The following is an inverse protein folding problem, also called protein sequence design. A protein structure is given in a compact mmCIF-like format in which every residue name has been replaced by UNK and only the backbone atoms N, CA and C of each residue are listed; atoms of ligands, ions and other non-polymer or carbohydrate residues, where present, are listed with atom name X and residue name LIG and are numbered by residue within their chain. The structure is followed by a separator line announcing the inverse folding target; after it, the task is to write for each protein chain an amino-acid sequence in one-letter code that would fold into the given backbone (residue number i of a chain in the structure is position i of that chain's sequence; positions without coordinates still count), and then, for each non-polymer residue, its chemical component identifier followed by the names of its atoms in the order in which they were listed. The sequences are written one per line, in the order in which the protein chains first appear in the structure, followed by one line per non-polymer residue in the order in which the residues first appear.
data_IF_860671485279
#
_entry.id   IF_860671485279
#
_cell.length_a   1.000
_cell.length_b   1.000
_cell.length_c   1.000
_cell.angle_alpha   90.00
_cell.angle_beta   90.00
_cell.angle_gamma   90.00
#
_symmetry.space_group_name_H-M   'P 1'
#
loop_
_entity.id
_entity.type
_entity.pdbx_description
1 polymer ?
#
# COMPACT_ATOMS: atom_id res chain seq x y z
N UNK A 1 27.45 -11.74 1.69
CA UNK A 1 26.44 -11.31 1.19
C UNK A 1 25.43 -12.48 1.62
N UNK A 2 24.38 -12.01 2.88
CA UNK A 2 22.96 -12.89 3.40
C UNK A 2 22.20 -13.54 2.67
N UNK A 3 22.04 -14.50 2.47
CA UNK A 3 19.90 -14.65 1.48
C UNK A 3 19.38 -13.12 1.25
N UNK A 4 19.35 -12.71 2.90
CA UNK A 4 18.43 -11.82 2.91
C UNK A 4 18.90 -10.32 1.86
N UNK A 5 19.90 -9.68 1.67
CA UNK A 5 20.14 -9.10 1.06
C UNK A 5 20.52 -9.30 -0.27
N UNK A 6 20.67 -10.59 -0.99
CA UNK A 6 20.45 -11.34 -2.34
C UNK A 6 18.72 -10.66 -2.74
N UNK A 7 17.89 -11.22 -1.80
CA UNK A 7 16.51 -11.31 -1.75
C UNK A 7 16.28 -9.64 -2.24
N UNK A 8 16.68 -8.53 -1.08
CA UNK A 8 16.33 -7.43 -1.18
C UNK A 8 16.78 -6.58 -1.95
N UNK A 9 18.06 -7.17 -2.96
CA UNK A 9 18.42 -6.69 -4.21
C UNK A 9 17.80 -7.00 -5.68
N UNK A 10 17.22 -8.15 -5.11
CA UNK A 10 15.95 -9.04 -6.31
C UNK A 10 14.92 -7.66 -6.19
N UNK A 11 14.43 -7.91 -5.19
CA UNK A 11 13.06 -7.06 -5.04
C UNK A 11 13.56 -5.62 -5.85
N UNK A 12 14.69 -5.50 -5.43
CA UNK A 12 15.21 -4.13 -5.78
C UNK A 12 15.03 -3.95 -7.35
N UNK A 13 16.01 -4.46 -7.66
CA UNK A 13 16.33 -5.02 -9.26
C UNK A 13 14.91 -5.21 -10.51
N UNK A 14 13.66 -6.04 -9.50
CA UNK A 14 12.77 -6.53 -10.52
C UNK A 14 11.31 -6.06 -9.95
N UNK A 15 11.41 -5.39 -9.02
CA UNK A 15 10.00 -5.06 -8.05
C UNK A 15 9.28 -5.79 -7.85
N UNK A 16 9.56 -7.74 -7.98
CA UNK A 16 8.93 -8.61 -7.49
C UNK A 16 9.79 -9.86 -7.31
N UNK A 17 10.28 -10.24 -6.04
CA UNK A 17 10.13 -11.51 -5.41
C UNK A 17 9.89 -12.40 -5.48
N UNK A 18 9.90 -13.63 -6.42
CA UNK A 18 8.42 -14.74 -5.84
C UNK A 18 8.79 -15.03 -4.78
N UNK A 19 7.50 -14.77 -4.19
CA UNK A 19 7.12 -15.58 -2.78
C UNK A 19 7.97 -14.51 -1.80
N UNK A 20 8.51 -12.87 -1.86
CA UNK A 20 8.87 -12.24 -0.68
C UNK A 20 8.58 -10.85 -1.20
N UNK A 21 7.35 -10.22 -0.55
CA UNK A 21 7.05 -8.67 -0.07
C UNK A 21 7.92 -7.85 0.68
N UNK A 22 8.39 -6.44 0.49
CA UNK A 22 8.94 -5.78 1.32
C UNK A 22 8.34 -5.51 2.32
N UNK A 23 7.30 -5.13 2.37
CA UNK A 23 6.16 -5.05 3.40
C UNK A 23 6.27 -6.33 4.77
N UNK A 24 6.55 -7.04 4.14
CA UNK A 24 6.73 -8.36 5.41
C UNK A 24 8.12 -8.03 6.46
N UNK A 25 8.61 -7.44 5.50
CA UNK A 25 10.51 -6.69 6.60
C UNK A 25 9.58 -5.15 7.24
N UNK A 26 8.77 -4.26 6.57
CA UNK A 26 8.39 -3.54 7.51
C UNK A 26 7.03 -3.42 8.30
N UNK A 27 6.98 -5.28 8.55
CA UNK A 27 5.47 -5.40 9.29
C UNK A 27 5.18 -5.34 10.93
N UNK A 28 6.25 -5.43 11.60
CA UNK A 28 6.40 -4.90 12.74
C UNK A 28 6.86 -3.56 13.01
N UNK A 29 6.79 -2.10 12.31
CA UNK A 29 6.71 -0.92 12.05
C UNK A 29 5.41 -0.95 11.40
N UNK A 30 4.91 -1.16 10.53
CA UNK A 30 3.18 -0.94 9.70
C UNK A 30 2.41 -1.15 10.76
N UNK A 31 2.27 -2.39 12.16
CA UNK A 31 1.81 -2.59 12.93
C UNK A 31 2.03 -1.73 14.08
N UNK A 32 3.46 -0.89 14.60
CA UNK A 32 3.28 0.03 15.36
C UNK A 32 2.36 1.17 15.03
N UNK A 33 2.39 1.82 13.43
CA UNK A 33 1.77 2.38 13.12
C UNK A 33 -0.36 2.43 13.03
N UNK A 34 -0.40 1.31 13.11
CA UNK A 34 -1.78 0.67 13.35
C UNK A 34 -2.42 0.41 11.44
N UNK A 35 -1.36 0.14 10.82
CA UNK A 35 -2.11 -0.13 9.24
C UNK A 35 -2.30 -1.75 9.53
N UNK A 36 -3.46 -1.77 9.03
CA UNK A 36 -4.50 -3.00 8.94
C UNK A 36 -4.31 -3.15 7.35
N UNK A 37 -3.31 -5.07 7.58
CA UNK A 37 -3.34 -6.25 6.77
C UNK A 37 -4.27 -6.08 5.59
N UNK A 38 -3.92 -6.48 4.07
CA UNK A 38 -4.94 -6.48 3.22
C UNK A 38 -6.25 -7.65 4.02
N UNK A 39 -5.53 -8.66 4.41
CA UNK A 39 -6.75 -10.05 4.86
C UNK A 39 -7.66 -9.67 5.91
N UNK A 40 -7.28 -8.67 6.58
CA UNK A 40 -8.08 -8.12 8.10
C UNK A 40 -8.76 -7.19 7.67
N UNK A 41 -8.92 -6.59 6.33
CA UNK A 41 -9.88 -5.45 6.34
C UNK A 41 -11.52 -6.17 6.25
N UNK A 42 -11.63 -7.35 5.59
CA UNK A 42 -13.04 -7.91 5.39
C UNK A 42 -13.97 -7.49 6.99
N UNK A 43 -13.20 -8.25 8.11
CA UNK A 43 -13.49 -7.88 9.51
C UNK A 43 -13.67 -6.75 10.26
N UNK A 44 -13.16 -5.44 9.34
CA UNK A 44 -13.51 -4.19 9.74
C UNK A 44 -14.89 -3.70 9.18
N UNK A 45 -15.49 -3.08 10.82
CA UNK A 45 -17.09 -2.75 10.59
C UNK A 45 -16.59 -1.31 9.54
N UNK A 46 -18.14 -1.34 8.57
CA UNK A 46 -18.01 -0.12 6.98
C UNK A 46 -18.24 0.58 7.68
N UNK A 47 -17.63 1.70 7.31
CA UNK A 47 -17.55 2.93 7.61
C UNK A 47 -16.22 3.19 8.36
N UNK A 48 -15.64 2.67 8.75
CA UNK A 48 -14.83 2.44 9.93
C UNK A 48 -13.11 3.54 9.47
N UNK A 49 -12.51 4.19 10.12
CA UNK A 49 -11.44 4.65 9.68
C UNK A 49 -9.93 3.98 9.68
N UNK A 50 -9.20 3.54 8.86
CA UNK A 50 -8.29 2.72 8.29
C UNK A 50 -6.58 3.30 8.50
N UNK A 51 -6.27 3.03 8.50
CA UNK A 51 -4.68 3.14 7.97
C UNK A 51 -4.52 1.55 7.26
N UNK A 52 -4.21 1.99 6.20
CA UNK A 52 -3.38 0.28 5.09
C UNK A 52 -2.13 1.05 4.33
N UNK A 53 -1.42 0.23 4.08
CA UNK A 53 -0.15 0.57 3.46
C UNK A 53 0.32 -0.76 2.28
N UNK A 54 1.20 -0.65 1.46
CA UNK A 54 1.30 -1.37 0.58
C UNK A 54 2.25 -1.10 -0.89
N UNK A 55 2.64 -1.79 -1.76
CA UNK A 55 3.25 -1.61 -3.07
C UNK A 55 1.96 -1.15 -3.70
N UNK A 56 2.30 0.02 -4.69
CA UNK A 56 1.10 0.42 -5.76
C UNK A 56 1.29 -0.86 -6.98
N UNK A 57 0.08 -1.55 -7.32
CA UNK A 57 0.17 -2.75 -8.60
C UNK A 57 0.12 -1.85 -9.72
N UNK A 58 -1.71 -1.11 -9.46
CA UNK A 58 -2.06 -0.37 -10.64
C UNK A 58 -2.92 0.60 -10.13
N UNK A 59 -3.33 1.31 -11.27
CA UNK A 59 -4.30 2.49 -11.18
C UNK A 59 -4.85 2.97 -11.95
N UNK A 60 -6.28 2.75 -11.93
CA UNK A 60 -7.38 2.88 -13.06
C UNK A 60 -8.11 3.66 -13.38
N UNK A 61 -8.46 4.78 -13.94
CA UNK A 61 -9.55 5.75 -14.16
C UNK A 61 -10.19 4.97 -15.24
N UNK A 62 -11.26 4.09 -15.13
CA UNK A 62 -12.52 4.43 -16.01
C UNK A 62 -12.66 5.00 -16.78
N UNK A 63 -13.96 5.38 -18.05
CA UNK A 63 -14.09 5.88 -18.19
C UNK A 63 -15.43 6.44 -17.52
N UNK A 64 -16.11 5.48 -17.18
CA UNK A 64 -17.17 5.63 -17.18
C UNK A 64 -17.54 5.92 -15.22
N UNK A 65 -16.38 6.01 -14.51
CA UNK A 65 -16.29 6.48 -13.14
C UNK A 65 -16.35 7.85 -12.71
N UNK A 66 -16.97 8.88 -14.03
CA UNK A 66 -16.61 9.80 -13.70
C UNK A 66 -15.46 10.80 -13.14
N UNK A 67 -14.36 10.09 -13.36
CA UNK A 67 -13.16 10.91 -13.05
C UNK A 67 -12.53 10.14 -11.60
N UNK A 68 -13.21 9.37 -11.00
CA UNK A 68 -12.81 8.26 -9.84
C UNK A 68 -11.82 8.03 -10.24
N UNK A 69 -10.61 7.37 -9.68
CA UNK A 69 -9.42 6.58 -10.31
C UNK A 69 -9.50 5.28 -8.71
N UNK A 70 -9.06 4.53 -9.56
CA UNK A 70 -8.70 3.57 -8.34
C UNK A 70 -7.25 3.06 -7.98
N UNK A 71 -7.32 2.88 -6.99
CA UNK A 71 -5.44 2.44 -7.05
C UNK A 71 -5.52 0.99 -6.22
N UNK A 72 -4.51 0.28 -7.06
CA UNK A 72 -4.50 -1.22 -5.97
C UNK A 72 -3.03 -1.57 -5.56
N UNK A 73 -3.67 -1.81 -3.68
CA UNK A 73 -2.29 -1.86 -3.16
C UNK A 73 -2.30 -3.56 -2.74
N UNK A 74 -0.96 -3.52 -2.84
CA UNK A 74 -0.54 -4.97 -2.21
C UNK A 74 0.70 -4.96 -1.13
N UNK A 75 0.09 -5.75 -0.31
CA UNK A 75 0.72 -6.54 1.08
C UNK A 75 1.31 -7.62 0.72
N UNK A 76 1.84 -8.57 1.79
CA UNK A 76 2.04 -10.06 2.08
C UNK A 76 0.91 -10.75 2.02
N UNK A 77 -0.14 -9.90 2.59
CA UNK A 77 -1.04 -10.93 2.67
C UNK A 77 -3.01 -10.94 1.92
N UNK A 78 -1.86 -9.85 1.07
CA UNK A 78 -3.14 -9.44 -0.32
C UNK A 78 -3.72 -8.38 -0.60
N UNK A 79 -4.09 -7.98 -1.75
CA UNK A 79 -4.46 -6.84 -2.22
C UNK A 79 -5.74 -6.06 -1.72
N UNK A 80 -5.69 -5.11 -1.72
CA UNK A 80 -6.41 -3.86 -1.14
C UNK A 80 -6.85 -3.23 -2.17
N UNK A 81 -7.89 -2.97 -2.38
CA UNK A 81 -8.73 -1.55 -3.87
C UNK A 81 -9.59 0.04 -3.05
N UNK A 82 -8.23 0.96 -3.44
CA UNK A 82 -8.34 2.11 -2.81
C UNK A 82 -9.40 3.02 -3.98
N UNK A 83 -10.46 3.42 -3.57
CA UNK A 83 -10.84 4.36 -3.97
C UNK A 83 -10.69 5.72 -4.13
N UNK A 84 -10.20 6.64 -4.94
CA UNK A 84 -9.65 8.07 -5.01
C UNK A 84 -10.90 8.72 -5.65
N UNK A 85 -11.26 9.69 -4.67
CA UNK A 85 -12.21 10.78 -5.52
C UNK A 85 -11.24 11.74 -6.45
N UNK A 86 -12.12 12.41 -7.27
CA UNK A 86 -11.74 13.66 -8.16
C UNK A 86 -11.07 14.59 -7.44
N UNK A 87 -11.23 15.31 -6.39
CA UNK A 87 -11.01 16.17 -5.75
C UNK A 87 -9.62 15.60 -4.79
N UNK A 88 -9.23 14.44 -4.21
CA UNK A 88 -8.27 13.75 -3.38
C UNK A 88 -7.12 13.68 -4.42
N UNK A 89 -7.63 12.99 -5.96
CA UNK A 89 -6.38 12.72 -6.67
C UNK A 89 -5.89 14.12 -7.14
N UNK A 90 -6.78 15.40 -7.66
CA UNK A 90 -5.89 16.30 -8.08
C UNK A 90 -5.62 17.22 -6.70
N UNK A 91 -5.73 16.96 -5.25
CA UNK A 91 -5.36 17.34 -4.32
C UNK A 91 -3.72 16.65 -3.72
N UNK A 92 -3.58 15.43 -4.02
CA UNK A 92 -2.48 14.20 -3.73
C UNK A 92 -1.71 13.97 -5.62
N UNK A 93 -2.10 14.65 -6.23
CA UNK A 93 -1.67 14.21 -7.69
C UNK A 93 0.15 13.66 -7.71
N UNK A 94 1.38 14.56 -7.35
CA UNK A 94 2.16 14.07 -7.27
C UNK A 94 2.78 12.78 -6.82
N UNK A 95 1.82 12.26 -5.37
CA UNK A 95 2.23 10.90 -5.09
C UNK A 95 0.98 10.33 -5.00
N UNK A 96 0.01 10.42 -6.21
CA UNK A 96 -0.73 9.53 -6.25
C UNK A 96 -0.65 9.25 -7.59
N UNK A 97 0.06 9.71 -8.35
CA UNK A 97 0.62 8.93 -9.91
C UNK A 97 1.76 8.05 -9.83
N UNK A 98 2.73 8.90 -8.92
CA UNK A 98 4.32 8.49 -9.08
C UNK A 98 5.01 7.53 -8.17
N UNK A 99 4.06 7.56 -6.58
CA UNK A 99 4.69 6.49 -5.37
C UNK A 99 4.28 5.51 -6.25
N UNK A 100 5.68 4.37 -5.74
CA UNK A 100 5.62 3.05 -5.52
C UNK A 100 4.86 2.48 -4.47
N UNK A 101 4.60 3.28 -3.77
CA UNK A 101 4.23 2.29 -2.62
C UNK A 101 3.53 3.19 -1.71
N UNK A 102 2.57 2.93 -1.13
CA UNK A 102 1.47 4.48 -0.23
C UNK A 102 1.41 3.66 0.72
N UNK A 103 1.08 4.61 1.91
CA UNK A 103 0.44 4.64 2.88
C UNK A 103 -0.76 5.56 2.83
N UNK A 104 -2.41 4.87 3.58
CA UNK A 104 -3.25 5.31 2.89
C UNK A 104 -4.31 5.23 4.33
N UNK A 105 -4.51 6.79 4.54
CA UNK A 105 -5.60 6.72 5.78
C UNK A 105 -7.47 7.06 4.80
N UNK A 106 -8.22 5.45 5.13
CA UNK A 106 -9.40 6.19 4.16
C UNK A 106 -10.42 5.36 5.33
N UNK A 107 -11.28 5.49 4.56
CA UNK A 107 -12.96 4.39 5.34
C UNK A 107 -12.76 3.15 4.55
N UNK A 108 -13.16 2.07 5.43
CA UNK A 108 -13.46 0.59 4.95
C UNK A 108 -15.18 1.10 3.80
N UNK A 109 -15.09 0.71 3.32
CA UNK A 109 -16.49 0.27 1.88
C UNK A 109 -16.58 -1.37 1.62
N UNK A 110 -17.85 -1.87 2.40
CA UNK A 110 -17.52 -3.21 2.36
C UNK A 110 -19.18 -3.36 1.45
N UNK A 111 -19.01 -3.75 0.48
CA UNK A 111 -19.92 -4.26 -0.55
C UNK A 111 -19.89 -5.43 -0.97
N UNK A 112 -20.97 -6.17 -0.94
CA UNK A 112 -21.13 -7.97 -1.22
C UNK A 112 -20.04 -8.74 -0.99
N UNK A 113 -18.96 -8.98 0.24
CA UNK A 113 -18.25 -9.45 0.66
C UNK A 113 -16.87 -8.75 0.06
N UNK A 114 -17.00 -7.54 -1.25
CA UNK A 114 -15.84 -6.95 -1.55
C UNK A 114 -15.71 -5.94 -0.48
N UNK A 115 -14.47 -5.97 0.38
CA UNK A 115 -13.73 -4.34 0.81
C UNK A 115 -13.09 -3.45 0.03
N UNK A 116 -13.28 -2.20 0.19
CA UNK A 116 -12.12 -1.35 -0.74
C UNK A 116 -11.86 -0.14 0.78
N UNK A 117 -11.52 0.83 0.64
CA UNK A 117 -11.12 1.86 1.28
C UNK A 117 -11.27 3.14 0.21
N UNK A 118 -12.23 4.06 0.61
CA UNK A 118 -12.19 5.26 0.45
C UNK A 118 -11.27 6.29 0.98
N UNK A 119 -10.12 6.53 0.09
CA UNK A 119 -8.90 7.60 0.41
C UNK A 119 -9.24 8.93 0.85
N UNK A 120 -8.86 9.42 2.33
CA UNK A 120 -8.94 10.51 2.30
C UNK A 120 -7.60 11.54 2.78
N UNK A 121 -6.65 10.33 2.99
CA UNK A 121 -5.10 10.79 2.86
C UNK A 121 -3.84 10.06 2.54
N UNK A 122 -3.07 10.44 1.43
CA UNK A 122 -2.48 9.57 0.83
C UNK A 122 -1.15 10.07 1.17
N UNK A 123 0.02 9.21 1.63
CA UNK A 123 1.54 9.35 2.03
C UNK A 123 2.57 8.37 1.31
N UNK A 124 3.72 8.97 0.77
CA UNK A 124 4.42 7.96 0.40
C UNK A 124 4.84 7.00 1.31
N UNK A 125 4.98 5.92 1.01
CA UNK A 125 5.81 5.01 2.11
C UNK A 125 7.14 4.64 1.52
N UNK A 126 8.08 4.43 2.31
CA UNK A 126 9.39 4.27 1.61
C UNK A 126 9.85 2.65 1.94
N UNK A 127 9.67 1.84 0.89
CA UNK A 127 9.79 0.32 0.71
C UNK A 127 11.16 0.45 1.09
N UNK A 128 12.01 1.28 1.07
CA UNK A 128 13.77 1.07 1.52
C UNK A 128 13.51 1.27 3.17
N UNK A 129 14.13 -0.61 3.04
CA UNK A 129 14.59 -0.57 4.25
C UNK A 129 15.20 0.23 5.13
N UNK A 130 15.18 0.29 6.40
CA UNK A 130 16.53 1.29 7.25
C UNK A 130 17.12 0.39 7.13
N UNK A 131 18.35 0.23 6.43
CA UNK A 131 19.58 0.14 6.70
C UNK A 131 20.20 0.42 7.90
N UNK A 132 20.09 -0.81 8.84
CA UNK A 132 21.07 0.14 10.16
C UNK A 132 22.43 0.40 9.24
N UNK A 133 22.86 1.39 9.50
CA UNK A 133 23.88 1.58 8.82
C UNK A 133 25.06 0.98 9.60
N UNK A 134 25.43 -0.25 8.89
CA UNK A 134 27.00 -0.65 9.45
C UNK A 134 27.76 0.43 10.21
N UNK A 135 27.57 0.81 10.93
CA UNK A 135 28.88 1.50 11.48
C UNK A 135 29.86 0.46 10.93
N UNK A 136 31.13 0.42 10.31
CA UNK A 136 32.14 -0.72 10.19
C UNK A 136 32.85 0.11 11.22
N UNK A 137 33.36 -1.13 12.26
CA UNK A 137 34.75 -1.02 13.07
C UNK A 137 35.07 -2.14 12.83
#
# INVERSE_FOLDING_TARGET
MSELEMAAADVWATGVSPGRYPTEFLRPRLDELGVVAANRLLAVPDGSKVLIGGAVTHRQRPATASGVTFINLEDETGMVNVVCSVGLWRRYRRIAQGAPALLIRGRVQNAEGVVSVVAEHLQRMDLRMASKSRDFR
#
